data_IF_304053197261
#
_entry.id   IF_304053197261
#
_cell.length_a   1.000
_cell.length_b   1.000
_cell.length_c   1.000
_cell.angle_alpha   90.00
_cell.angle_beta   90.00
_cell.angle_gamma   90.00
#
_symmetry.space_group_name_H-M   'P 1'
#
loop_
_entity.id
_entity.type
_entity.pdbx_description
1 polymer ?
#
# COMPACT_ATOMS: atom_id res chain seq x y z
N UNK A 1 -10.47 4.87 18.91
CA UNK A 1 -9.36 4.41 18.04
C UNK A 1 -9.27 4.45 16.79
N UNK A 2 -7.82 4.39 16.41
CA UNK A 2 -7.29 4.91 15.13
C UNK A 2 -6.51 3.65 14.96
N UNK A 3 -6.36 3.50 13.30
CA UNK A 3 -5.99 2.38 12.74
C UNK A 3 -5.12 2.56 11.18
N UNK A 4 -3.86 2.06 11.72
CA UNK A 4 -3.08 2.12 10.37
C UNK A 4 -2.75 0.89 9.63
N UNK A 5 -2.82 1.26 8.16
CA UNK A 5 -1.97 -0.42 7.28
C UNK A 5 -0.51 0.27 6.80
N UNK A 6 0.01 -0.48 6.51
CA UNK A 6 1.45 -0.01 5.47
C UNK A 6 1.39 -1.16 5.00
N UNK A 7 1.17 -0.44 3.77
CA UNK A 7 1.24 -1.48 2.19
C UNK A 7 1.90 -1.38 1.22
N UNK A 8 2.50 -2.14 0.41
CA UNK A 8 3.55 -2.46 -0.27
C UNK A 8 2.98 -2.69 -1.60
N UNK A 9 3.54 -1.80 -2.61
CA UNK A 9 2.75 -2.30 -3.91
C UNK A 9 3.77 -3.36 -5.02
N UNK A 10 3.00 -3.92 -6.06
CA UNK A 10 4.24 -4.45 -6.97
C UNK A 10 4.61 -5.81 -6.74
N UNK A 11 4.94 -5.96 -5.49
CA UNK A 11 5.79 -7.09 -5.26
C UNK A 11 7.35 -7.06 -5.68
N UNK A 12 7.87 -6.32 -4.84
CA UNK A 12 9.23 -5.77 -5.19
C UNK A 12 10.00 -6.58 -4.38
N UNK A 13 11.42 -6.98 -4.50
CA UNK A 13 12.08 -7.94 -3.75
C UNK A 13 13.03 -7.51 -2.15
N UNK A 14 12.62 -6.13 -2.58
CA UNK A 14 13.52 -5.22 -1.12
C UNK A 14 12.57 -4.94 -0.43
N UNK A 15 10.76 -5.49 -0.82
CA UNK A 15 9.96 -5.83 0.14
C UNK A 15 10.23 -6.27 1.39
N UNK A 16 10.97 -7.45 0.85
CA UNK A 16 11.68 -8.64 1.93
C UNK A 16 13.06 -8.37 2.51
N UNK A 17 13.84 -7.89 1.34
CA UNK A 17 15.23 -8.43 1.85
C UNK A 17 15.37 -6.39 3.10
N UNK A 18 13.88 -5.44 2.85
CA UNK A 18 14.97 -4.07 3.72
C UNK A 18 14.06 -4.15 4.55
N UNK A 19 12.22 -4.06 3.38
CA UNK A 19 11.27 -3.88 4.04
C UNK A 19 10.88 -4.41 5.72
N UNK A 20 10.82 -5.84 5.47
CA UNK A 20 10.49 -6.75 6.40
C UNK A 20 11.22 -6.96 7.58
N UNK A 21 12.62 -6.75 7.63
CA UNK A 21 13.35 -7.05 8.89
C UNK A 21 13.67 -5.50 9.36
N UNK A 22 13.16 -4.42 9.34
CA UNK A 22 12.94 -3.51 9.85
C UNK A 22 11.34 -3.35 10.77
N UNK A 23 10.67 -3.94 9.34
CA UNK A 23 9.48 -4.04 10.40
C UNK A 23 9.15 -4.98 11.26
N UNK A 24 9.93 -6.35 11.45
CA UNK A 24 9.96 -7.21 11.99
C UNK A 24 10.82 -6.78 13.60
N UNK A 25 11.49 -5.72 13.95
CA UNK A 25 12.20 -5.42 14.56
C UNK A 25 11.57 -4.66 15.43
N UNK A 26 10.37 -3.74 15.21
CA UNK A 26 9.51 -3.25 16.10
C UNK A 26 8.40 -3.79 15.61
N UNK A 27 7.96 -5.36 15.83
CA UNK A 27 6.87 -6.01 15.76
C UNK A 27 5.54 -5.86 14.70
N UNK A 28 5.76 -5.06 13.65
CA UNK A 28 4.97 -4.34 12.77
C UNK A 28 4.96 -5.29 11.42
N UNK A 29 3.27 -5.98 10.96
CA UNK A 29 3.68 -6.49 10.01
C UNK A 29 2.69 -5.59 9.00
N UNK A 30 2.95 -6.23 7.41
CA UNK A 30 2.74 -5.38 5.99
C UNK A 30 1.44 -6.39 5.50
N UNK A 31 0.55 -5.35 4.29
CA UNK A 31 -0.05 -6.17 3.42
C UNK A 31 1.21 -5.61 1.88
N UNK A 32 1.35 -6.97 1.41
CA UNK A 32 2.14 -7.32 -0.30
C UNK A 32 1.39 -7.08 -1.08
N UNK A 33 0.89 -6.72 -2.11
CA UNK A 33 0.37 -6.71 -3.38
C UNK A 33 1.07 -7.15 -4.75
N UNK A 34 1.02 -7.68 -4.77
CA UNK A 34 1.50 -8.67 -6.08
C UNK A 34 1.27 -8.57 -7.19
N UNK A 35 1.87 -8.09 -8.41
CA UNK A 35 2.05 -8.28 -9.79
C UNK A 35 2.11 -9.72 -10.31
N UNK A 36 1.60 -10.45 -10.09
CA UNK A 36 2.25 -11.61 -10.37
C UNK A 36 3.06 -12.59 -11.56
N UNK A 37 2.61 -11.44 -12.94
CA UNK A 37 3.38 -11.87 -13.75
C UNK A 37 4.69 -11.27 -13.47
N UNK A 38 4.99 -10.24 -12.95
CA UNK A 38 6.42 -10.18 -12.26
C UNK A 38 7.08 -10.92 -11.29
N UNK A 39 6.38 -11.62 -10.43
CA UNK A 39 6.87 -12.18 -9.45
C UNK A 39 7.65 -13.53 -10.41
N UNK A 40 6.54 -13.99 -11.21
CA UNK A 40 7.02 -15.62 -11.60
C UNK A 40 7.54 -15.83 -13.13
N UNK A 41 7.73 -14.31 -13.48
CA UNK A 41 8.43 -13.89 -14.99
C UNK A 41 8.10 -14.00 -16.23
N UNK A 42 6.28 -14.14 -16.32
CA UNK A 42 6.00 -14.10 -17.24
C UNK A 42 5.53 -12.77 -17.89
N UNK A 43 5.82 -11.74 -16.94
CA UNK A 43 5.74 -10.42 -17.66
C UNK A 43 6.80 -9.44 -17.13
N UNK A 44 7.52 -8.75 -17.51
CA UNK A 44 8.36 -7.97 -17.78
C UNK A 44 7.87 -6.50 -16.95
N UNK A 45 8.37 -6.00 -16.13
CA UNK A 45 8.07 -4.97 -15.35
C UNK A 45 8.53 -3.14 -16.50
N UNK A 46 7.62 -2.21 -16.24
CA UNK A 46 7.58 -1.35 -17.38
C UNK A 46 9.32 -0.71 -17.24
N UNK A 47 10.16 0.08 -17.73
CA UNK A 47 10.71 0.81 -17.80
C UNK A 47 11.02 1.95 -16.68
N UNK A 48 10.22 2.46 -16.89
CA UNK A 48 9.48 3.63 -15.42
C UNK A 48 9.62 2.96 -13.88
N UNK A 49 9.55 1.72 -13.95
CA UNK A 49 9.95 1.25 -12.78
C UNK A 49 11.16 1.08 -12.39
N UNK A 50 11.76 2.47 -12.31
CA UNK A 50 13.50 2.23 -12.26
C UNK A 50 13.96 1.73 -10.71
N UNK A 51 13.83 1.85 -9.64
CA UNK A 51 13.68 1.68 -8.32
C UNK A 51 13.46 0.16 -7.76
N UNK A 52 12.59 -0.53 -8.90
CA UNK A 52 12.55 -1.83 -8.29
C UNK A 52 13.53 -2.95 -9.71
N UNK A 53 14.13 -3.06 -8.75
CA UNK A 53 15.34 -4.28 -9.21
C UNK A 53 14.67 -5.66 -9.78
N UNK A 54 14.48 -6.33 -8.88
CA UNK A 54 13.70 -7.69 -9.32
C UNK A 54 12.73 -7.73 -8.40
N UNK A 55 11.87 -8.62 -9.21
CA UNK A 55 10.35 -8.97 -7.95
C UNK A 55 10.92 -10.05 -6.81
N UNK A 56 10.37 -10.43 -5.66
CA UNK A 56 10.25 -10.86 -4.03
C UNK A 56 9.60 -12.29 -5.41
N UNK A 57 10.80 -13.05 -4.28
CA UNK A 57 10.24 -14.93 -5.03
C UNK A 57 9.08 -15.33 -4.48
N UNK A 58 8.54 -16.23 -4.46
CA UNK A 58 6.89 -17.24 -3.87
C UNK A 58 7.61 -17.36 -2.69
N UNK A 59 8.79 -18.23 -2.30
CA UNK A 59 9.24 -18.32 -1.22
C UNK A 59 9.49 -17.15 -0.28
N UNK A 60 9.83 -16.09 -0.88
CA UNK A 60 9.85 -14.88 -0.15
C UNK A 60 8.65 -14.63 0.51
N UNK A 61 7.77 -14.54 -0.33
CA UNK A 61 5.95 -14.85 -0.24
C UNK A 61 5.44 -14.93 1.26
N UNK A 62 5.81 -16.95 0.85
CA UNK A 62 5.57 -17.91 2.17
C UNK A 62 6.26 -16.99 3.29
N UNK A 63 7.62 -17.09 3.69
CA UNK A 63 8.20 -16.73 4.65
C UNK A 63 7.37 -15.40 5.65
N UNK A 64 7.27 -14.21 4.30
CA UNK A 64 6.48 -13.05 4.78
C UNK A 64 4.52 -13.34 5.36
N UNK A 65 4.05 -14.52 4.79
CA UNK A 65 2.89 -14.58 5.22
C UNK A 65 2.72 -15.76 6.40
N UNK A 66 3.87 -16.46 6.45
CA UNK A 66 4.14 -17.10 8.14
C UNK A 66 4.54 -15.91 8.98
N UNK A 67 5.09 -14.93 9.05
CA UNK A 67 5.63 -13.82 9.85
C UNK A 67 4.26 -13.39 10.04
N UNK A 68 3.31 -13.42 9.49
CA UNK A 68 1.95 -12.59 9.60
C UNK A 68 1.91 -12.01 8.63
N UNK A 69 2.20 -11.53 7.67
CA UNK A 69 2.03 -10.19 6.48
C UNK A 69 1.00 -10.98 5.91
N UNK A 70 -0.29 -10.13 5.27
CA UNK A 70 -1.13 -10.97 4.16
C UNK A 70 -0.45 -10.27 2.63
N UNK A 71 -0.49 -10.99 2.06
CA UNK A 71 -0.46 -11.45 0.83
C UNK A 71 -1.45 -11.53 0.21
N UNK A 72 -1.65 -10.45 -0.73
CA UNK A 72 -2.62 -9.68 -1.53
C UNK A 72 -2.64 -9.29 -3.21
N UNK A 73 -3.17 -9.00 -3.88
CA UNK A 73 -2.61 -8.88 -5.71
C UNK A 73 -3.37 -8.04 -5.43
N UNK A 74 -1.77 -7.82 -6.95
CA UNK A 74 -1.99 -6.08 -7.93
C UNK A 74 -2.08 -6.64 -9.38
N UNK A 75 -2.70 -7.05 -9.69
CA UNK A 75 -2.84 -7.75 -10.81
C UNK A 75 -1.62 -8.81 -11.66
N UNK A 76 -2.00 -9.36 -12.96
CA UNK A 76 -1.14 -10.12 -13.48
C UNK A 76 0.38 -9.29 -13.71
N UNK A 77 -0.17 -8.01 -15.06
CA UNK A 77 0.06 -7.56 -15.66
C UNK A 77 0.18 -6.25 -15.61
N UNK A 78 -0.27 -5.68 -13.85
CA UNK A 78 -0.39 -4.37 -13.77
C UNK A 78 -1.70 -3.46 -14.32
N UNK A 79 -2.22 -4.06 -15.13
CA UNK A 79 -3.14 -3.74 -15.61
C UNK A 79 -5.29 -3.64 -14.96
N UNK A 80 -5.53 -2.79 -15.06
CA UNK A 80 -7.35 -2.78 -13.96
C UNK A 80 -8.39 -3.94 -15.21
N UNK A 81 -7.96 -4.41 -15.83
CA UNK A 81 -8.61 -5.37 -16.73
C UNK A 81 -9.13 -6.76 -15.84
N UNK A 82 -10.57 -7.45 -15.93
CA UNK A 82 -11.34 -8.52 -15.33
C UNK A 82 -10.42 -9.40 -15.83
N UNK A 83 -9.70 -9.72 -16.66
CA UNK A 83 -8.94 -10.82 -17.49
C UNK A 83 -7.54 -10.69 -16.81
N UNK A 84 -6.87 -9.37 -16.33
CA UNK A 84 -6.04 -9.65 -15.65
C UNK A 84 -5.69 -10.34 -14.48
N UNK A 85 -6.91 -9.72 -13.65
CA UNK A 85 -7.07 -10.00 -12.77
C UNK A 85 -7.50 -11.23 -12.17
N UNK A 86 -8.23 -12.28 -13.55
CA UNK A 86 -8.40 -13.45 -13.41
C UNK A 86 -7.59 -13.98 -13.54
N UNK A 87 -6.65 -13.83 -14.36
CA UNK A 87 -5.32 -14.19 -13.92
C UNK A 87 -4.32 -14.51 -12.85
N UNK A 88 -4.52 -13.12 -12.43
CA UNK A 88 -3.55 -12.80 -10.99
C UNK A 88 -4.22 -13.68 -9.91
N UNK A 89 -5.43 -14.17 -10.03
CA UNK A 89 -6.11 -15.08 -8.70
C UNK A 89 -5.97 -16.55 -9.30
N UNK A 90 -5.95 -16.96 -10.56
CA UNK A 90 -5.38 -18.41 -10.26
C UNK A 90 -3.87 -18.81 -10.37
N UNK A 91 -2.80 -17.21 -10.53
CA UNK A 91 -1.34 -17.26 -9.99
C UNK A 91 -1.59 -17.51 -8.65
N UNK A 92 -2.35 -17.07 -7.84
CA UNK A 92 -2.18 -17.04 -6.02
C UNK A 92 -2.84 -17.96 -5.96
N UNK A 93 -3.41 -18.12 -6.28
CA UNK A 93 -4.07 -19.41 -5.64
C UNK A 93 -3.38 -20.74 -5.72
N UNK A 94 -2.64 -20.90 -6.84
CA UNK A 94 -1.97 -22.01 -7.26
C UNK A 94 -0.50 -21.87 -6.10
N UNK A 95 -0.05 -20.88 -5.80
CA UNK A 95 1.07 -20.73 -4.72
C UNK A 95 0.87 -20.94 -3.61
N UNK A 96 -0.57 -21.19 -2.96
CA UNK A 96 -1.18 -22.39 -1.83
C UNK A 96 -1.39 -21.32 -0.48
N UNK A 97 -1.26 -19.76 -0.76
CA UNK A 97 -1.41 -18.90 0.17
C UNK A 97 -2.54 -19.39 0.99
N UNK A 98 -2.19 -19.17 2.61
CA UNK A 98 -4.08 -19.44 3.18
C UNK A 98 -4.95 -18.73 3.61
N UNK A 99 -4.84 -17.40 2.79
CA UNK A 99 -6.25 -16.46 3.38
C UNK A 99 -7.00 -16.63 1.74
N UNK A 100 -8.33 -16.80 1.83
CA UNK A 100 -9.13 -16.66 0.62
C UNK A 100 -10.40 -16.51 1.33
N UNK A 101 -11.40 -15.18 0.57
CA UNK A 101 -10.94 -14.33 -0.54
C UNK A 101 -9.74 -13.30 -0.01
N UNK A 102 -9.32 -12.96 -1.37
CA UNK A 102 -7.89 -12.02 -1.17
C UNK A 102 -8.19 -10.75 -1.25
N UNK A 103 -7.34 -9.69 -0.50
CA UNK A 103 -7.27 -8.74 -1.27
C UNK A 103 -6.73 -7.99 -2.54
N UNK A 104 -7.23 -7.29 -2.94
CA UNK A 104 -6.95 -6.19 -4.10
C UNK A 104 -6.34 -4.97 -4.46
N UNK A 105 -5.43 -4.79 -5.23
CA UNK A 105 -4.91 -3.43 -5.03
C UNK A 105 -5.46 -3.22 -6.39
N UNK A 106 -6.10 -2.07 -6.77
CA UNK A 106 -6.29 -1.64 -8.37
C UNK A 106 -4.66 -1.05 -8.79
N UNK A 107 -4.33 -1.54 -9.73
CA UNK A 107 -3.11 -0.64 -10.33
C UNK A 107 -3.48 0.43 -11.27
N UNK A 108 -2.12 1.77 -10.50
CA UNK A 108 -2.22 2.80 -11.65
C UNK A 108 -3.78 4.03 -10.85
N UNK A 109 -3.57 5.45 -10.74
CA UNK A 109 -3.52 5.95 -9.53
C UNK A 109 -5.38 6.69 -10.35
N UNK A 110 -5.40 6.22 -11.52
CA UNK A 110 -6.32 6.79 -12.43
C UNK A 110 -7.36 5.60 -12.77
N UNK A 111 -8.33 5.03 -12.00
CA UNK A 111 -9.30 4.18 -11.83
C UNK A 111 -10.50 4.59 -12.57
N UNK A 112 -10.55 4.07 -13.88
CA UNK A 112 -11.95 3.90 -14.24
C UNK A 112 -13.45 3.33 -14.38
N UNK A 113 -14.54 4.40 -13.78
CA UNK A 113 -15.20 3.73 -12.52
C UNK A 113 -15.54 1.80 -13.51
N UNK A 114 -15.97 2.17 -14.48
CA UNK A 114 -16.68 1.01 -15.49
C UNK A 114 -15.43 -0.55 -15.07
N UNK A 115 -14.18 0.03 -15.05
CA UNK A 115 -13.33 -1.24 -14.66
C UNK A 115 -13.39 -1.31 -13.15
N UNK A 116 -13.43 -0.50 -12.78
CA UNK A 116 -13.98 -0.57 -11.04
C UNK A 116 -15.22 -1.37 -10.84
N UNK A 117 -16.20 -1.06 -11.30
CA UNK A 117 -17.82 -2.06 -11.12
C UNK A 117 -17.49 -3.07 -11.76
N UNK A 118 -17.07 -3.31 -12.71
CA UNK A 118 -16.84 -4.81 -12.66
C UNK A 118 -16.03 -5.60 -12.74
N UNK A 119 -15.01 -5.13 -12.04
CA UNK A 119 -14.15 -5.69 -10.39
C UNK A 119 -14.77 -6.40 -9.26
N UNK A 120 -16.12 -4.99 -8.95
CA UNK A 120 -17.22 -5.20 -7.75
C UNK A 120 -17.97 -6.17 -8.35
N UNK A 121 -18.55 -6.05 -9.47
CA UNK A 121 -19.79 -7.13 -9.80
C UNK A 121 -19.45 -8.43 -9.64
N UNK A 122 -17.90 -8.38 -10.15
CA UNK A 122 -17.74 -10.04 -10.99
C UNK A 122 -16.74 -10.68 -9.48
N UNK A 123 -16.06 -9.79 -8.88
CA UNK A 123 -15.30 -10.86 -7.56
C UNK A 123 -15.69 -10.14 -6.36
N UNK A 124 -15.78 -9.08 -5.86
CA UNK A 124 -15.95 -8.42 -4.29
C UNK A 124 -17.14 -8.86 -3.59
N UNK A 125 -16.61 -10.22 -2.87
CA UNK A 125 -17.01 -10.99 -2.05
C UNK A 125 -17.71 -12.72 -2.15
N UNK A 126 -16.27 -12.76 -3.16
CA UNK A 126 -16.29 -14.07 -3.84
C UNK A 126 -15.11 -14.36 -3.46
N UNK A 127 -14.09 -14.05 -4.62
CA UNK A 127 -12.81 -14.22 -4.54
C UNK A 127 -12.13 -12.68 -3.99
N UNK A 128 -12.52 -11.71 -4.09
CA UNK A 128 -12.07 -10.84 -3.07
C UNK A 128 -12.45 -10.50 -2.28
N UNK A 129 -11.61 -10.12 -1.16
CA UNK A 129 -12.60 -9.87 -0.04
C UNK A 129 -12.33 -7.83 0.13
N UNK A 130 -11.59 -7.41 -0.40
CA UNK A 130 -11.69 -5.58 -0.60
C UNK A 130 -11.01 -5.38 -1.72
N UNK A 131 -11.51 -3.76 -2.20
CA UNK A 131 -10.62 -3.51 -3.23
C UNK A 131 -9.80 -1.84 -2.17
N UNK A 132 -8.39 -2.00 -2.84
CA UNK A 132 -8.00 -1.05 -2.25
C UNK A 132 -7.65 -0.14 -3.47
N UNK A 133 -7.90 1.41 -3.65
CA UNK A 133 -8.28 2.28 -4.76
C UNK A 133 -7.06 3.02 -3.72
N UNK A 134 -6.10 3.84 -5.16
CA UNK A 134 -5.53 5.37 -4.92
C UNK A 134 -6.05 6.41 -4.29
N UNK A 135 -6.19 7.46 -4.49
CA UNK A 135 -6.36 8.87 -3.54
C UNK A 135 -7.21 9.13 -4.02
N UNK A 136 -8.35 9.50 -3.34
CA UNK A 136 -9.49 10.24 -3.86
C UNK A 136 -9.66 11.20 -4.35
N UNK A 137 -8.35 12.20 -3.62
CA UNK A 137 -8.47 13.49 -4.53
C UNK A 137 -8.75 13.55 -5.66
N UNK A 138 -9.15 14.54 -6.17
CA UNK A 138 -8.77 14.84 -8.22
C UNK A 138 -7.40 15.72 -8.41
N UNK A 139 -6.84 14.94 -8.46
CA UNK A 139 -5.27 16.14 -8.53
C UNK A 139 -5.23 17.00 -10.00
N UNK A 140 -6.13 16.81 -10.81
CA UNK A 140 -6.60 17.19 -12.58
C UNK A 140 -6.91 18.84 -11.56
N UNK A 141 -7.73 19.20 -10.41
CA UNK A 141 -7.42 20.22 -10.22
C UNK A 141 -6.60 20.97 -10.33
N UNK A 142 -6.75 22.71 -10.14
CA UNK A 142 -5.30 23.60 -9.79
C UNK A 142 -5.39 23.37 -8.49
N UNK A 143 -6.35 23.74 -7.38
CA UNK A 143 -6.36 23.50 -5.89
C UNK A 143 -5.26 22.09 -5.64
N UNK A 144 -5.56 20.86 -5.81
CA UNK A 144 -5.45 19.73 -5.81
C UNK A 144 -3.44 19.76 -5.92
N UNK A 145 -3.18 20.69 -7.15
CA UNK A 145 -1.91 21.08 -7.64
C UNK A 145 -1.10 21.78 -6.85
N UNK A 146 -1.81 22.84 -6.10
CA UNK A 146 -1.32 23.44 -5.09
C UNK A 146 -0.81 23.08 -3.87
N UNK A 147 -1.73 22.54 -3.57
CA UNK A 147 -1.48 21.39 -1.85
C UNK A 147 -0.47 20.46 -2.16
N UNK A 148 -0.83 19.79 -3.45
CA UNK A 148 0.43 19.00 -3.97
C UNK A 148 1.86 19.52 -3.69
N UNK A 149 1.63 20.33 -4.35
CA UNK A 149 3.12 21.55 -4.64
C UNK A 149 3.88 21.74 -3.24
N UNK A 150 2.79 22.67 -2.49
CA UNK A 150 3.24 22.74 -1.02
C UNK A 150 3.32 22.02 0.05
N UNK A 151 2.70 20.30 -0.07
CA UNK A 151 3.14 19.28 0.57
C UNK A 151 4.25 18.93 0.23
N UNK A 152 4.84 18.23 -0.89
CA UNK A 152 5.49 17.48 -1.69
C UNK A 152 7.13 18.65 -1.18
N UNK A 153 7.08 19.69 -2.24
CA UNK A 153 8.12 20.48 -2.13
C UNK A 153 8.22 21.40 -1.19
N UNK A 154 7.13 22.23 -0.84
CA UNK A 154 7.34 23.25 -0.16
C UNK A 154 6.78 22.86 1.50
N UNK A 155 6.87 21.32 2.08
CA UNK A 155 6.92 20.88 3.11
C UNK A 155 6.36 21.42 4.67
N UNK A 156 5.17 22.11 3.68
CA UNK A 156 4.16 23.02 5.10
C UNK A 156 3.12 21.60 4.99
N UNK A 157 3.18 21.37 6.45
CA UNK A 157 1.88 20.31 7.41
C UNK A 157 0.88 20.23 6.72
N UNK A 158 0.09 21.90 6.90
CA UNK A 158 -1.43 21.73 7.03
C UNK A 158 -1.73 21.76 5.45
N UNK A 159 -0.57 22.33 4.16
CA UNK A 159 -0.98 21.58 3.29
C UNK A 159 -1.20 19.62 2.86
N UNK A 160 -0.04 19.32 3.48
CA UNK A 160 -0.19 17.55 3.91
C UNK A 160 -1.32 17.20 4.44
N UNK A 161 -1.53 17.74 5.40
CA UNK A 161 -2.82 17.48 6.16
C UNK A 161 -4.10 17.80 4.98
N UNK A 162 -4.21 18.68 4.30
CA UNK A 162 -5.59 18.91 3.96
C UNK A 162 -4.98 17.56 2.28
N UNK A 163 -3.93 17.97 1.83
CA UNK A 163 -4.10 16.87 0.71
C UNK A 163 -4.49 15.19 1.12
N UNK A 164 -4.33 14.69 2.33
CA UNK A 164 -4.51 13.53 2.27
C UNK A 164 -5.27 13.78 3.30
N UNK A 165 -6.15 14.29 4.08
CA UNK A 165 -7.29 13.86 4.58
C UNK A 165 -8.51 13.55 3.85
N UNK A 166 -8.30 13.87 2.55
CA UNK A 166 -9.11 13.45 1.65
C UNK A 166 -9.52 11.88 1.21
N UNK A 167 -7.95 11.20 1.65
CA UNK A 167 -7.78 9.69 1.80
C UNK A 167 -8.01 9.06 2.78
N UNK A 168 -8.72 9.40 3.59
CA UNK A 168 -9.16 9.06 5.03
C UNK A 168 -10.43 7.82 4.99
N UNK A 169 -10.34 6.99 5.88
CA UNK A 169 -11.15 5.88 5.76
C UNK A 169 -11.72 5.96 6.66
N UNK A 170 -12.99 6.33 7.19
CA UNK A 170 -13.88 6.14 8.16
C UNK A 170 -14.40 4.97 8.96
N UNK A 171 -14.35 4.53 9.88
CA UNK A 171 -14.52 3.16 10.22
C UNK A 171 -15.93 3.21 9.96
N UNK A 172 -16.52 3.90 10.77
CA UNK A 172 -18.02 3.43 10.59
C UNK A 172 -18.63 3.75 9.70
N UNK A 173 -19.00 2.76 8.44
CA UNK A 173 -20.27 2.68 7.54
C UNK A 173 -18.68 2.58 6.55
N UNK A 174 -17.99 1.73 6.56
CA UNK A 174 -16.75 1.79 5.81
C UNK A 174 -17.52 0.71 4.69
N UNK A 175 -16.81 2.01 3.48
CA UNK A 175 -16.72 0.89 1.98
C UNK A 175 -15.51 0.16 1.93
N UNK A 176 -15.57 -1.65 2.03
CA UNK A 176 -14.70 -2.02 1.39
C UNK A 176 -13.83 -1.86 0.18
N UNK A 177 -15.39 -2.21 -0.74
CA UNK A 177 -15.13 -1.76 -2.57
C UNK A 177 -14.31 -0.43 -2.87
N UNK A 178 -13.94 0.12 -1.95
CA UNK A 178 -12.75 1.65 -2.01
C UNK A 178 -12.41 1.98 -1.03
N UNK A 179 -11.39 1.48 -0.69
CA UNK A 179 -10.63 1.50 0.66
C UNK A 179 -9.45 2.47 -0.23
N UNK A 180 -9.46 4.04 0.54
CA UNK A 180 -8.84 4.67 -0.12
C UNK A 180 -7.25 4.49 0.47
N UNK A 181 -5.93 5.08 0.02
CA UNK A 181 -5.03 5.33 0.35
C UNK A 181 -3.82 6.92 0.34
N UNK A 182 -2.92 6.80 1.22
CA UNK A 182 -1.87 7.67 1.03
C UNK A 182 -0.78 7.37 0.48
N UNK A 183 -0.08 8.02 -0.30
CA UNK A 183 0.69 7.59 -1.13
C UNK A 183 1.98 8.13 -0.43
N UNK A 184 3.10 7.05 -0.48
CA UNK A 184 4.43 7.55 0.45
C UNK A 184 5.32 7.49 -1.02
N UNK A 185 6.04 8.68 -1.24
CA UNK A 185 6.71 8.99 -2.31
C UNK A 185 8.39 9.53 -1.52
N UNK A 186 9.50 9.37 -2.30
CA UNK A 186 10.84 9.45 -2.07
C UNK A 186 11.30 10.54 -1.47
N UNK A 187 10.53 11.82 -1.66
CA UNK A 187 10.97 12.98 -1.36
C UNK A 187 9.70 13.59 0.31
N UNK A 188 8.76 12.25 0.52
CA UNK A 188 7.60 12.74 1.43
C UNK A 188 8.46 12.39 2.67
N UNK A 189 8.63 13.94 3.78
CA UNK A 189 9.40 13.52 5.24
C UNK A 189 8.48 12.62 6.37
N UNK A 190 8.91 11.84 7.21
CA UNK A 190 8.25 10.66 7.84
C UNK A 190 7.96 11.26 9.15
N UNK A 191 8.50 12.73 9.45
CA UNK A 191 8.01 13.59 10.73
C UNK A 191 6.89 14.57 10.08
N UNK A 192 6.29 14.66 8.87
CA UNK A 192 4.98 15.12 8.39
C UNK A 192 4.03 13.89 7.96
N UNK A 193 4.04 12.74 8.29
CA UNK A 193 3.73 11.45 7.67
C UNK A 193 3.27 11.03 9.45
N UNK A 194 4.26 11.47 10.43
CA UNK A 194 3.83 11.21 11.66
C UNK A 194 2.74 12.13 12.68
N UNK A 195 3.27 13.80 12.59
CA UNK A 195 1.86 14.92 12.61
C UNK A 195 0.52 14.88 11.86
N UNK A 196 0.73 14.47 10.59
CA UNK A 196 -0.48 13.62 10.35
C UNK A 196 -1.32 12.87 10.71
N UNK A 197 -0.61 11.72 10.65
CA UNK A 197 -1.18 10.40 11.56
C UNK A 197 -1.84 11.02 13.27
N UNK A 198 -0.85 11.98 14.05
CA UNK A 198 -1.30 12.06 15.13
C UNK A 198 -2.11 12.94 15.52
N UNK A 199 -3.15 14.18 14.06
CA UNK A 199 -4.30 14.77 13.74
C UNK A 199 -4.87 14.18 13.38
N UNK A 200 -5.39 12.73 13.05
CA UNK A 200 -6.05 11.75 12.77
C UNK A 200 -7.48 11.71 13.27
N UNK A 201 -8.73 12.26 13.32
CA UNK A 201 -9.46 11.78 13.98
C UNK A 201 -9.90 10.53 14.72
N UNK A 202 -10.17 10.34 15.60
CA UNK A 202 -10.51 8.56 16.46
C UNK A 202 -11.81 7.99 14.97
N UNK A 203 -11.67 6.66 15.01
CA UNK A 203 -12.58 6.34 13.72
C UNK A 203 -11.99 6.34 12.42
N UNK A 204 -11.35 6.60 12.57
CA UNK A 204 -10.57 6.59 11.05
C UNK A 204 -9.19 5.50 10.81
N UNK A 205 -9.08 5.31 9.65
CA UNK A 205 -8.09 4.74 9.39
C UNK A 205 -7.38 4.98 8.46
N UNK A 206 -6.00 5.21 8.68
CA UNK A 206 -5.00 5.42 7.25
C UNK A 206 -4.56 4.26 6.36
N UNK A 207 -4.48 3.80 5.48
CA UNK A 207 -3.61 2.57 4.57
C UNK A 207 -2.66 3.74 3.99
N UNK A 208 -1.36 3.37 4.42
CA UNK A 208 0.22 4.02 3.73
C UNK A 208 0.08 3.03 2.73
N UNK A 209 0.39 3.67 1.48
CA UNK A 209 0.78 3.10 0.29
C UNK A 209 2.20 3.26 -0.17
N UNK A 210 3.19 2.11 0.30
CA UNK A 210 4.27 2.39 -0.20
C UNK A 210 4.63 0.93 -1.44
N UNK A 211 6.14 1.47 -2.42
CA UNK A 211 6.84 0.68 -3.09
C UNK A 211 8.09 0.30 -2.33
N UNK A 212 8.93 0.68 -3.20
CA UNK A 212 10.35 0.18 -2.84
C UNK A 212 11.26 1.03 -1.50
N UNK A 213 11.97 0.13 -0.77
CA UNK A 213 12.72 0.89 0.82
C UNK A 213 14.02 0.41 0.17
N UNK A 214 15.08 1.33 0.24
CA UNK A 214 16.13 0.91 -0.25
C UNK A 214 16.83 2.05 0.35
N UNK A 215 18.36 1.52 0.67
CA UNK A 215 19.58 2.75 1.34
C UNK A 215 19.97 3.40 0.64
N UNK A 216 20.37 4.70 1.37
CA UNK A 216 20.17 5.80 0.50
C UNK A 216 21.58 5.45 -0.28
N UNK A 217 22.23 4.70 -0.39
CA UNK A 217 23.72 4.40 -0.88
C UNK A 217 23.62 3.50 -2.17
N UNK A 218 22.23 3.31 -2.34
CA UNK A 218 21.85 2.03 -3.14
C UNK A 218 21.88 2.78 -4.74
N UNK A 219 22.15 2.23 -5.83
CA UNK A 219 22.32 2.52 -6.88
C UNK A 219 20.46 3.21 -7.54
N UNK A 220 19.86 2.34 -7.07
CA UNK A 220 18.17 2.79 -7.75
C UNK A 220 17.92 4.22 -6.45
N UNK A 221 18.22 4.22 -5.71
CA UNK A 221 17.59 4.98 -4.67
C UNK A 221 17.51 6.61 -5.46
N UNK A 222 16.22 7.29 -5.62
CA UNK A 222 16.36 8.58 -6.20
C UNK A 222 15.67 8.29 -7.68
N UNK A 223 15.92 7.40 -8.03
CA UNK A 223 15.86 6.96 -9.67
C UNK A 223 14.59 7.20 -10.53
N UNK A 224 13.35 7.07 -9.35
CA UNK A 224 11.85 7.48 -9.56
C UNK A 224 11.40 8.12 -8.43
N UNK A 225 9.80 8.45 -8.33
CA UNK A 225 9.43 8.97 -6.70
C UNK A 225 8.94 7.51 -6.39
N UNK A 226 9.12 6.28 -6.79
CA UNK A 226 8.23 5.51 -6.00
C UNK A 226 9.44 4.54 -5.24
N UNK A 227 9.94 5.15 -4.12
CA UNK A 227 11.26 4.68 -3.25
C UNK A 227 11.13 5.75 -1.93
N UNK A 228 11.46 4.71 -0.83
CA UNK A 228 11.78 5.53 0.42
C UNK A 228 13.10 4.85 0.49
N UNK A 229 14.05 6.31 1.68
CA UNK A 229 15.11 5.81 2.03
C UNK A 229 15.03 4.59 3.54
N UNK A 230 15.86 3.52 3.74
CA UNK A 230 15.58 2.64 4.54
C UNK A 230 15.30 3.52 6.08
N UNK A 231 16.65 3.98 6.02
CA UNK A 231 16.61 4.91 7.61
C UNK A 231 15.95 5.95 7.29
N UNK A 232 14.91 6.53 6.41
CA UNK A 232 13.63 6.99 6.94
C UNK A 232 12.46 5.99 7.11
N UNK A 233 12.65 5.04 6.74
CA UNK A 233 11.06 3.62 7.15
C UNK A 233 11.80 3.44 8.45
N UNK A 234 12.62 3.01 8.55
CA UNK A 234 13.59 2.79 10.05
C UNK A 234 12.62 3.75 11.03
N UNK A 235 12.69 4.80 11.01
CA UNK A 235 12.72 6.17 11.63
C UNK A 235 11.32 6.35 12.05
N UNK A 236 10.39 5.84 10.65
CA UNK A 236 9.07 6.15 10.63
C UNK A 236 8.13 4.99 11.40
N UNK A 237 8.90 3.30 11.24
CA UNK A 237 8.47 1.77 11.98
C UNK A 237 8.38 2.10 13.11
N UNK A 238 9.50 2.83 13.74
CA UNK A 238 9.65 3.27 15.42
C UNK A 238 8.68 4.29 15.96
N UNK A 239 8.44 5.23 15.33
CA UNK A 239 7.19 6.24 15.55
C UNK A 239 6.37 5.63 15.18
N UNK A 240 5.62 4.76 14.40
CA UNK A 240 4.70 3.90 14.21
C UNK A 240 4.14 3.11 15.07
N UNK A 241 4.90 2.36 16.11
CA UNK A 241 5.50 1.35 17.09
C UNK A 241 5.04 2.39 18.16
N UNK A 242 5.43 3.15 18.28
CA UNK A 242 5.11 4.49 19.69
C UNK A 242 3.90 4.97 19.75
N UNK A 243 3.07 5.24 18.34
CA UNK A 243 1.79 5.32 18.59
C UNK A 243 0.77 4.58 18.74
N UNK A 244 1.30 3.25 18.42
CA UNK A 244 0.34 1.79 18.74
C UNK A 244 0.92 1.68 20.29
N UNK A 245 1.50 1.59 20.66
CA UNK A 245 2.43 1.24 21.89
C UNK A 245 1.32 2.69 23.09
N UNK A 246 1.05 3.56 22.70
CA UNK A 246 0.32 4.68 23.24
C UNK A 246 -1.26 4.01 23.70
N UNK A 247 -1.97 3.14 23.17
CA UNK A 247 -3.16 2.57 23.05
C UNK A 247 -4.29 3.29 22.39
N UNK A 248 -3.71 4.27 21.57
CA UNK A 248 -4.68 4.92 20.43
C UNK A 248 -4.67 4.60 19.22
N UNK A 249 -3.81 3.55 18.94
CA UNK A 249 -3.67 3.10 17.42
C UNK A 249 -3.90 1.58 17.19
N UNK A 250 -4.13 1.09 16.53
CA UNK A 250 -3.71 -0.36 16.22
C UNK A 250 -3.06 -0.09 14.42
N UNK A 251 -2.07 -0.61 14.35
CA UNK A 251 -1.38 -1.44 13.33
C UNK A 251 -1.65 -2.78 12.95
N UNK A 252 -2.57 -3.11 11.53
CA UNK A 252 -3.08 -4.10 11.14
C UNK A 252 -2.41 -4.16 9.49
N UNK A 253 -2.50 -5.47 9.54
CA UNK A 253 -3.22 -6.10 7.76
C UNK A 253 -4.26 -5.52 7.32
N UNK A 254 -4.70 -4.99 6.10
CA UNK A 254 -6.01 -4.64 5.64
C UNK A 254 -6.80 -6.03 5.33
N UNK A 255 -7.01 -6.83 5.59
CA UNK A 255 -7.33 -7.87 5.61
C UNK A 255 -8.35 -8.10 7.30
N UNK A 256 -7.32 -7.79 8.14
CA UNK A 256 -7.58 -8.00 9.97
C UNK A 256 -8.24 -6.84 10.12
N UNK A 257 -8.39 -5.75 9.47
CA UNK A 257 -9.13 -4.53 9.89
C UNK A 257 -10.87 -4.98 8.83
N UNK A 258 -10.57 -6.07 8.12
CA UNK A 258 -12.13 -6.53 6.94
C UNK A 258 -12.55 -6.96 7.66
N UNK A 259 -11.58 -8.58 8.52
CA UNK A 259 -12.52 -9.45 9.53
C UNK A 259 -13.38 -8.47 11.37
N UNK A 260 -12.49 -7.24 11.38
CA UNK A 260 -13.20 -6.58 12.27
C UNK A 260 -14.75 -5.92 11.97
N UNK A 261 -14.95 -6.34 11.11
CA UNK A 261 -15.96 -5.20 10.68
C UNK A 261 -17.13 -6.54 9.66
N UNK A 262 -16.84 -7.33 9.63
CA UNK A 262 -17.90 -8.83 9.30
C UNK A 262 -18.90 -9.51 10.43
#
# INVERSE_FOLDING_TARGET
>A
MKYISLTFDDGREDNYSVAYPIMKQFGLCGTIYCTTGYIDGTWTKPEDWKSAEKPITIKELHELNNSGWEIALHGDRHTTDVDDLTRALKKINSWGFKHKPVGFSMPNSKIEKEKLDSVIEGFLGTEISYIRIGRRINTKKLSSKILFALSSYGKIQWAYNMFNNHNLNRMQGIDFSKVHSVVVRNNDDPKMIIKFLKQIPDDNWVVLMLHSILPENHELYGTDPWNWSSNRFEYFCNEVKNLQSSGSYEVLNVSDIKCMYM
#
